data_IF_052437478925
#
_entry.id   IF_052437478925
#
_cell.length_a   1.000
_cell.length_b   1.000
_cell.length_c   1.000
_cell.angle_alpha   90.00
_cell.angle_beta   90.00
_cell.angle_gamma   90.00
#
_symmetry.space_group_name_H-M   'P 1'
#
loop_
_entity.id
_entity.type
_entity.pdbx_description
1 polymer ?
#
# COMPACT_ATOMS: atom_id res chain seq x y z
N UNK A 1 -16.88 -5.07 14.97
CA UNK A 1 -15.45 -5.01 14.81
C UNK A 1 -15.32 -4.67 13.15
N UNK A 2 -14.82 -4.01 12.80
CA UNK A 2 -14.32 -3.61 11.21
C UNK A 2 -13.57 -4.94 10.80
N UNK A 3 -13.72 -5.37 9.55
CA UNK A 3 -13.12 -6.36 8.89
C UNK A 3 -11.36 -5.58 8.89
N UNK A 4 -11.18 -4.24 8.00
CA UNK A 4 -10.19 -3.49 7.50
C UNK A 4 -10.63 -2.03 8.78
N UNK A 5 -8.55 -2.01 9.51
CA UNK A 5 -8.70 -0.21 9.43
C UNK A 5 -7.44 0.12 9.15
N UNK A 6 -8.00 1.16 8.49
CA UNK A 6 -6.62 1.69 7.63
C UNK A 6 -5.82 2.79 8.42
N UNK A 7 -4.81 3.04 8.88
CA UNK A 7 -4.15 4.13 9.55
C UNK A 7 -3.34 4.58 8.72
N UNK A 8 -3.01 5.90 8.87
CA UNK A 8 -2.05 6.91 8.45
C UNK A 8 -2.33 7.61 7.32
N UNK A 9 -1.83 8.51 5.95
CA UNK A 9 -1.45 9.73 5.75
C UNK A 9 -2.79 9.34 5.02
N UNK A 10 -3.80 10.33 4.97
CA UNK A 10 -4.81 10.99 3.63
C UNK A 10 -4.22 12.32 3.14
N UNK A 11 -3.89 12.10 1.58
CA UNK A 11 -3.67 13.53 0.89
C UNK A 11 -4.71 13.63 -0.07
N UNK A 12 -4.48 15.23 0.39
CA UNK A 12 -5.29 16.35 -1.09
C UNK A 12 -4.51 15.70 -2.44
N UNK A 13 -4.27 15.26 -3.02
CA UNK A 13 -3.91 14.89 -4.70
C UNK A 13 -4.52 15.87 -5.76
N UNK A 14 -3.39 17.09 -6.17
CA UNK A 14 -3.56 17.92 -7.41
C UNK A 14 -3.12 17.03 -8.64
N UNK A 15 -3.75 16.58 -9.49
CA UNK A 15 -3.12 15.65 -10.75
C UNK A 15 -3.21 16.39 -12.00
N UNK A 16 -2.04 16.42 -12.67
CA UNK A 16 -1.89 16.39 -14.01
C UNK A 16 -1.76 15.70 -15.02
N UNK A 17 -2.87 15.88 -15.94
CA UNK A 17 -2.78 14.49 -16.83
C UNK A 17 -2.78 14.99 -17.99
N UNK A 18 -1.69 15.81 -18.65
CA UNK A 18 -1.60 16.02 -19.95
C UNK A 18 -2.11 17.49 -19.86
N UNK A 19 -3.09 17.95 -20.65
CA UNK A 19 -4.04 19.43 -20.72
C UNK A 19 -5.30 19.61 -19.36
N UNK A 20 -5.09 18.28 -18.75
CA UNK A 20 -6.00 18.45 -17.71
C UNK A 20 -5.20 18.21 -16.08
N UNK A 21 -6.28 19.24 -15.46
CA UNK A 21 -6.01 19.05 -14.15
C UNK A 21 -7.12 18.68 -13.11
N UNK A 22 -7.37 18.09 -12.21
CA UNK A 22 -8.07 17.43 -11.18
C UNK A 22 -7.66 17.23 -9.75
N UNK A 23 -8.35 17.74 -9.26
CA UNK A 23 -8.09 16.97 -7.14
C UNK A 23 -9.01 16.18 -7.02
N UNK A 24 -8.51 15.22 -5.86
CA UNK A 24 -8.69 13.89 -5.70
C UNK A 24 -8.42 13.66 -3.97
N UNK A 25 -8.66 12.68 -3.79
CA UNK A 25 -8.32 12.12 -2.23
C UNK A 25 -7.26 10.82 -2.90
N UNK A 26 -6.02 10.81 -2.32
CA UNK A 26 -5.16 9.93 -2.29
C UNK A 26 -4.79 8.64 -1.53
N UNK A 27 -3.49 8.39 -0.93
CA UNK A 27 -3.10 7.29 -0.09
C UNK A 27 -4.14 6.57 0.70
N UNK A 28 -4.55 6.39 2.07
CA UNK A 28 -5.49 6.05 2.59
C UNK A 28 -6.92 6.04 1.47
N UNK A 29 -7.47 7.18 0.89
CA UNK A 29 -8.43 6.84 0.09
C UNK A 29 -8.06 6.29 -1.48
N UNK A 30 -7.09 6.21 -1.95
CA UNK A 30 -7.07 4.77 -2.96
C UNK A 30 -6.98 3.74 -2.41
N UNK A 31 -6.58 3.41 -1.09
CA UNK A 31 -6.53 1.73 -0.75
C UNK A 31 -8.06 1.46 -0.15
N UNK A 32 -8.73 2.57 0.74
CA UNK A 32 -10.27 2.95 0.80
C UNK A 32 -11.38 2.21 -0.34
N UNK A 33 -11.15 3.00 -1.67
CA UNK A 33 -11.39 3.26 -3.06
C UNK A 33 -11.76 1.63 -3.75
N UNK A 34 -10.14 1.59 -3.78
CA UNK A 34 -9.67 0.19 -4.08
C UNK A 34 -10.61 -0.94 -3.54
N UNK A 35 -10.66 -1.08 -1.85
CA UNK A 35 -11.43 -2.22 -1.66
C UNK A 35 -12.91 -2.23 -1.54
N UNK A 36 -13.42 -1.01 -1.66
CA UNK A 36 -15.06 -1.00 -1.94
C UNK A 36 -15.22 -1.25 -3.31
N UNK A 37 -14.31 -1.01 -4.40
CA UNK A 37 -14.21 -1.26 -5.57
C UNK A 37 -14.28 -3.07 -6.03
N UNK A 38 -13.78 -3.37 -5.45
CA UNK A 38 -13.66 -5.29 -5.22
C UNK A 38 -14.82 -5.34 -4.63
N UNK A 39 -15.14 -5.29 -3.30
CA UNK A 39 -16.16 -5.61 -2.70
C UNK A 39 -16.45 -4.88 -2.17
N UNK A 40 -18.39 -3.82 -2.35
CA UNK A 40 -18.09 -2.81 -1.73
C UNK A 40 -18.82 -2.85 -0.37
N UNK A 41 -19.32 -4.88 0.20
CA UNK A 41 -19.73 -4.89 1.63
C UNK A 41 -19.04 -4.99 2.40
N UNK A 42 -17.41 -4.98 2.35
CA UNK A 42 -16.33 -4.85 3.11
C UNK A 42 -16.55 -3.71 4.29
N UNK A 43 -16.41 -3.99 5.56
CA UNK A 43 -16.57 -3.14 6.86
C UNK A 43 -15.21 -2.26 6.95
N UNK A 44 -15.08 -1.32 6.68
CA UNK A 44 -13.82 -0.26 6.81
C UNK A 44 -13.78 0.73 8.08
N UNK A 45 -12.58 0.51 9.10
CA UNK A 45 -12.48 1.71 9.87
C UNK A 45 -11.50 2.93 9.35
N UNK A 46 -11.95 4.23 9.25
CA UNK A 46 -10.70 5.26 8.91
C UNK A 46 -10.02 5.46 9.97
N UNK A 47 -8.89 5.54 10.33
CA UNK A 47 -8.18 6.91 11.16
C UNK A 47 -6.86 7.44 10.74
N UNK A 48 -7.13 8.87 9.75
CA UNK A 48 -6.15 9.13 9.16
C UNK A 48 -5.32 10.26 10.43
N UNK A 49 -4.27 9.65 10.56
CA UNK A 49 -3.10 10.62 11.30
C UNK A 49 -2.20 11.89 10.73
N UNK A 50 -2.40 11.60 9.61
CA UNK A 50 -1.58 12.72 9.38
C UNK A 50 -1.81 13.22 7.51
N UNK A 51 -2.54 14.76 7.43
CA UNK A 51 -3.07 14.81 6.25
C UNK A 51 -2.09 15.52 5.91
N UNK A 52 -2.07 15.58 4.19
CA UNK A 52 -0.84 15.97 3.59
C UNK A 52 -1.48 16.74 2.08
N UNK A 53 -0.72 17.06 1.25
CA UNK A 53 -1.08 17.18 -0.34
C UNK A 53 -0.06 16.58 -1.02
N UNK A 54 -0.58 16.52 -2.51
CA UNK A 54 0.49 16.06 -3.16
C UNK A 54 0.23 16.60 -4.43
N UNK A 55 1.59 17.05 -5.16
CA UNK A 55 0.69 17.53 -7.00
C UNK A 55 1.31 16.36 -7.45
N UNK A 56 0.95 15.86 -8.47
CA UNK A 56 1.39 14.75 -9.13
C UNK A 56 0.92 14.71 -11.14
N UNK A 57 2.49 14.73 -11.47
CA UNK A 57 1.84 14.88 -12.88
C UNK A 57 2.43 13.42 -13.19
N UNK A 58 1.72 12.86 -14.18
CA UNK A 58 1.60 11.71 -14.82
C UNK A 58 1.80 11.37 -16.60
N UNK A 59 2.75 10.62 -16.95
CA UNK A 59 3.43 10.31 -18.07
C UNK A 59 2.80 8.62 -18.41
N UNK A 60 1.46 9.16 -18.94
CA UNK A 60 1.07 7.31 -19.44
C UNK A 60 2.31 7.06 -20.56
N UNK A 61 2.67 7.59 -21.44
CA UNK A 61 3.63 6.97 -22.62
C UNK A 61 5.00 6.26 -21.20
N UNK A 62 5.26 6.09 -20.79
CA UNK A 62 6.37 5.98 -19.79
C UNK A 62 5.85 5.10 -18.67
N UNK A 63 4.74 4.97 -18.32
CA UNK A 63 3.88 4.68 -17.66
C UNK A 63 4.79 4.76 -16.21
N UNK A 64 4.18 5.86 -15.92
CA UNK A 64 5.08 6.63 -14.59
C UNK A 64 4.49 7.94 -14.03
N UNK A 65 4.70 7.91 -12.64
CA UNK A 65 4.08 9.53 -12.17
C UNK A 65 5.43 9.94 -11.66
N UNK A 66 5.20 11.02 -11.53
CA UNK A 66 6.33 12.22 -10.62
C UNK A 66 4.81 13.10 -9.60
N UNK A 67 6.15 12.81 -8.78
CA UNK A 67 4.87 13.46 -6.98
C UNK A 67 6.21 14.80 -6.76
N UNK A 68 5.63 15.74 -6.15
CA UNK A 68 6.14 16.65 -5.24
C UNK A 68 5.12 16.36 -3.59
N UNK A 69 5.43 15.91 -2.56
CA UNK A 69 4.15 15.49 -1.52
C UNK A 69 4.47 16.62 -0.39
N UNK A 70 3.95 16.83 0.60
CA UNK A 70 3.71 17.49 1.85
C UNK A 70 2.65 16.51 2.39
N UNK A 71 3.57 15.52 3.50
CA UNK A 71 2.80 14.11 3.59
C UNK A 71 1.71 14.90 5.03
N UNK A 72 2.65 15.41 5.73
CA UNK A 72 1.77 15.90 7.52
C UNK A 72 2.10 17.32 7.43
N UNK A 73 0.59 18.14 6.52
CA UNK A 73 0.44 19.56 7.11
C UNK A 73 -0.53 19.59 8.41
N UNK A 74 -1.35 18.78 8.48
CA UNK A 74 -2.48 18.72 9.78
C UNK A 74 -2.29 17.05 10.08
N UNK A 75 -1.88 17.46 12.10
CA UNK A 75 -2.01 15.94 12.81
C UNK A 75 -2.97 15.84 13.09
N UNK A 76 -3.78 14.66 13.14
CA UNK A 76 -4.53 14.19 14.25
C UNK A 76 -4.03 12.74 15.00
N UNK A 77 -5.20 12.73 16.33
CA UNK A 77 -5.04 11.98 17.25
C UNK A 77 -5.61 10.85 16.17
N UNK A 78 -4.40 9.14 16.98
CA UNK A 78 -4.90 8.46 16.09
C UNK A 78 -6.49 7.69 16.90
N UNK A 79 -6.93 7.55 16.42
CA UNK A 79 -8.11 6.74 16.40
C UNK A 79 -8.35 5.15 16.46
N UNK A 80 -8.45 4.64 17.57
CA UNK A 80 -8.53 3.41 17.73
C UNK A 80 -9.51 2.18 17.00
N UNK A 81 -9.34 1.20 16.70
CA UNK A 81 -10.19 0.79 15.53
C UNK A 81 -10.02 -1.13 16.06
N UNK A 82 -11.07 -1.34 16.56
CA UNK A 82 -10.81 -3.20 16.10
C UNK A 82 -11.12 -3.72 15.11
N UNK A 83 -10.18 -3.98 14.92
CA UNK A 83 -10.26 -4.96 13.23
C UNK A 83 -9.67 -6.20 13.36
N UNK A 84 -10.36 -6.97 12.07
CA UNK A 84 -9.63 -8.18 11.69
C UNK A 84 -7.89 -7.93 11.50
N UNK A 85 -7.64 -7.00 10.77
CA UNK A 85 -6.59 -6.52 9.85
C UNK A 85 -6.85 -5.25 9.77
N UNK A 86 -5.27 -4.43 10.74
CA UNK A 86 -4.68 -3.07 11.01
C UNK A 86 -3.27 -2.92 9.59
N UNK A 87 -4.23 -2.14 8.72
CA UNK A 87 -3.28 -1.69 7.86
C UNK A 87 -2.51 -0.11 7.66
N UNK A 88 -1.40 -0.12 7.76
CA UNK A 88 -0.62 1.21 8.16
C UNK A 88 0.29 1.76 6.63
N UNK A 89 -0.04 3.03 6.21
CA UNK A 89 -0.19 4.09 5.32
C UNK A 89 0.91 4.31 5.24
N UNK A 90 1.88 4.39 4.40
CA UNK A 90 3.65 5.29 4.85
C UNK A 90 4.06 4.88 5.78
N UNK A 91 4.38 3.83 6.28
CA UNK A 91 4.66 3.88 7.95
C UNK A 91 5.93 4.46 7.84
N UNK A 92 6.97 4.41 7.33
CA UNK A 92 8.60 5.72 7.35
C UNK A 92 7.92 6.96 7.69
N UNK A 93 6.76 7.51 7.05
CA UNK A 93 6.41 8.55 7.47
C UNK A 93 5.13 9.04 8.58
N UNK A 94 5.21 8.30 9.31
CA UNK A 94 3.68 8.61 9.77
C UNK A 94 4.56 9.37 11.50
N UNK A 95 3.67 10.39 11.51
CA UNK A 95 4.29 11.66 12.58
C UNK A 95 4.29 10.50 14.04
N UNK A 96 3.20 9.55 14.14
CA UNK A 96 2.88 8.67 15.55
C UNK A 96 3.00 7.65 14.71
N UNK A 97 3.65 6.55 15.79
CA UNK A 97 3.58 5.52 15.92
C UNK A 97 3.37 4.31 17.04
N UNK A 98 3.89 5.35 18.64
CA UNK A 98 3.47 4.63 19.45
C UNK A 98 2.26 3.78 19.80
N UNK A 99 1.05 3.29 18.67
CA UNK A 99 0.21 2.74 18.90
C UNK A 99 0.29 1.54 18.47
N UNK A 100 1.00 1.25 17.94
CA UNK A 100 1.00 0.20 16.82
C UNK A 100 1.24 -1.11 17.45
N UNK A 101 2.20 -1.67 18.73
CA UNK A 101 2.27 -2.27 19.07
C UNK A 101 1.30 -2.84 20.45
N UNK A 102 -0.02 -2.42 20.17
CA UNK A 102 -1.37 -2.48 20.85
C UNK A 102 -2.50 -2.11 20.19
N UNK A 103 -1.98 -2.93 18.70
CA UNK A 103 -3.17 -3.02 17.35
C UNK A 103 -3.33 -5.04 17.79
N UNK A 104 -4.79 -5.27 17.36
CA UNK A 104 -5.13 -6.36 17.44
C UNK A 104 -5.13 -6.65 16.06
N UNK A 105 -5.21 -7.76 15.94
CA UNK A 105 -5.17 -8.73 14.59
C UNK A 105 -4.38 -8.60 13.87
N UNK A 106 -4.06 -8.49 12.67
CA UNK A 106 -2.97 -9.25 12.04
C UNK A 106 -2.63 -7.51 11.37
N UNK A 107 -1.48 -7.31 11.13
CA UNK A 107 -0.71 -5.66 10.67
C UNK A 107 0.30 -5.95 9.47
N UNK A 108 -0.72 -4.93 8.76
CA UNK A 108 0.34 -4.74 7.55
C UNK A 108 0.14 -3.05 7.12
N UNK A 109 1.33 -3.15 6.51
CA UNK A 109 2.05 -2.24 6.32
C UNK A 109 2.55 -1.55 5.09
N UNK A 110 2.19 -0.42 4.21
CA UNK A 110 3.45 -0.13 3.11
C UNK A 110 4.06 0.85 3.94
N UNK A 111 5.28 1.44 2.88
CA UNK A 111 6.16 2.36 2.81
C UNK A 111 6.02 3.24 1.71
N UNK A 112 6.65 4.74 1.30
CA UNK A 112 6.65 5.12 0.10
C UNK A 112 8.09 6.06 0.03
N UNK A 113 8.49 6.77 -1.06
CA UNK A 113 9.68 7.06 -1.03
C UNK A 113 9.75 8.22 0.01
N UNK A 114 10.96 8.81 1.02
CA UNK A 114 11.12 9.52 2.44
C UNK A 114 12.08 8.92 3.19
N UNK A 115 11.40 9.39 4.54
CA UNK A 115 12.55 8.90 5.67
C UNK A 115 12.97 7.24 5.39
N UNK A 116 13.72 6.98 6.39
CA UNK A 116 14.00 5.11 6.54
C UNK A 116 12.93 4.97 7.66
N UNK A 117 12.84 3.55 7.51
CA UNK A 117 11.88 3.55 8.27
C UNK A 117 12.42 2.89 9.46
N UNK A 118 11.54 3.13 10.73
CA UNK A 118 11.90 2.82 12.48
C UNK A 118 12.48 0.79 11.85
N UNK A 119 13.11 0.42 11.87
CA UNK A 119 13.37 -1.12 11.87
C UNK A 119 12.93 -1.76 12.96
N UNK A 120 13.09 -1.26 14.11
CA UNK A 120 12.02 -1.82 15.25
C UNK A 120 10.96 -2.49 15.10
N UNK A 121 9.76 -1.17 14.34
CA UNK A 121 9.05 -1.20 14.81
C UNK A 121 8.13 -2.33 13.65
N UNK A 122 9.04 -2.79 13.12
CA UNK A 122 8.74 -4.11 12.08
C UNK A 122 8.31 -5.25 12.75
N UNK A 123 8.90 -5.40 13.60
CA UNK A 123 8.63 -6.53 14.70
C UNK A 123 6.92 -6.56 15.13
N UNK A 124 6.29 -5.78 14.16
CA UNK A 124 4.48 -5.82 14.87
C UNK A 124 3.77 -6.12 13.51
N UNK A 125 4.53 -5.87 12.28
CA UNK A 125 4.25 -6.39 11.02
C UNK A 125 3.95 -7.43 9.90
N UNK A 126 2.94 -8.07 10.34
CA UNK A 126 3.01 -9.58 9.70
C UNK A 126 3.18 -9.31 8.24
N UNK A 127 2.96 -8.07 7.23
CA UNK A 127 3.16 -8.44 6.04
C UNK A 127 3.71 -6.87 5.81
N UNK A 128 4.30 -6.61 4.95
CA UNK A 128 5.54 -4.80 4.55
C UNK A 128 5.03 -5.16 3.59
N UNK A 129 4.83 -3.87 2.79
CA UNK A 129 4.46 -3.98 0.77
C UNK A 129 5.70 -2.71 0.45
N UNK A 130 6.48 -3.22 -0.34
CA UNK A 130 7.47 -1.98 -0.74
C UNK A 130 7.33 -2.08 -2.08
N UNK A 131 7.47 -0.92 -2.68
CA UNK A 131 7.42 -0.60 -4.12
C UNK A 131 8.87 -0.68 -4.41
N UNK A 132 9.42 -1.50 -5.79
CA UNK A 132 11.13 -1.33 -6.42
C UNK A 132 11.12 0.27 -6.43
N UNK A 133 10.58 0.88 -6.48
CA UNK A 133 11.10 2.30 -6.54
C UNK A 133 11.22 3.13 -5.27
N UNK A 134 10.75 2.55 -3.91
CA UNK A 134 10.79 3.04 -2.55
C UNK A 134 11.82 2.51 -1.94
N UNK A 135 11.98 1.47 -2.20
CA UNK A 135 13.26 0.65 -1.38
C UNK A 135 14.45 1.25 -1.14
N UNK A 136 14.71 1.51 0.15
CA UNK A 136 16.05 2.58 0.77
C UNK A 136 16.67 1.56 1.46
N UNK A 137 16.88 0.90 1.82
CA UNK A 137 17.84 0.10 2.71
C UNK A 137 17.35 -1.43 1.47
N UNK A 138 18.35 -2.74 2.36
CA UNK A 138 18.40 -4.37 1.52
C UNK A 138 17.45 -4.60 1.63
N UNK A 139 17.11 -5.75 0.90
CA UNK A 139 15.49 -6.10 0.87
C UNK A 139 15.70 -7.29 2.31
N UNK A 140 16.65 -7.86 2.00
CA UNK A 140 17.31 -8.57 3.20
C UNK A 140 17.21 -8.01 4.92
N UNK A 141 16.98 -6.88 5.11
CA UNK A 141 16.94 -5.86 6.21
C UNK A 141 15.79 -5.61 6.37
N UNK A 142 15.31 -5.58 5.31
CA UNK A 142 13.49 -5.35 5.98
C UNK A 142 12.85 -7.25 6.17
N UNK A 143 14.02 -7.74 5.23
CA UNK A 143 12.87 -9.45 5.45
C UNK A 143 13.39 -9.50 7.25
N UNK A 144 14.27 -9.74 7.55
CA UNK A 144 14.73 -9.70 8.89
C UNK A 144 14.11 -9.08 10.41
N UNK A 145 14.17 -7.49 9.99
CA UNK A 145 12.78 -6.85 11.16
C UNK A 145 11.69 -7.15 10.79
N UNK A 146 11.20 -7.27 9.84
CA UNK A 146 9.55 -7.76 9.60
C UNK A 146 9.45 -8.97 9.99
N UNK A 147 8.20 -9.08 11.17
CA UNK A 147 7.71 -10.49 11.55
C UNK A 147 7.02 -11.35 10.87
N UNK A 148 6.55 -11.14 9.90
CA UNK A 148 6.25 -11.66 8.89
C UNK A 148 6.72 -11.91 6.98
N UNK A 149 5.92 -11.30 6.17
CA UNK A 149 6.06 -11.25 4.75
C UNK A 149 6.74 -9.60 4.49
N UNK A 150 7.95 -9.95 3.64
CA UNK A 150 8.37 -8.33 3.35
C UNK A 150 7.81 -9.09 1.53
N UNK A 151 7.61 -8.00 0.52
CA UNK A 151 6.39 -7.91 -0.77
C UNK A 151 7.36 -6.45 -1.54
N UNK A 152 8.05 -7.13 -2.21
CA UNK A 152 8.84 -5.90 -3.06
C UNK A 152 8.09 -6.24 -4.32
N UNK A 153 7.34 -5.20 -4.37
CA UNK A 153 6.18 -5.40 -6.05
C UNK A 153 6.86 -4.21 -6.69
N UNK A 154 6.62 -4.44 -8.19
CA UNK A 154 7.00 -3.87 -9.44
C UNK A 154 5.75 -4.12 -10.29
N UNK A 155 5.49 -3.40 -11.23
CA UNK A 155 4.51 -3.69 -12.58
C UNK A 155 4.95 -4.75 -13.40
N UNK A 156 5.74 -5.63 -13.09
CA UNK A 156 5.68 -7.10 -13.55
C UNK A 156 6.33 -8.51 -12.45
N UNK A 157 5.45 -7.98 -11.39
CA UNK A 157 5.77 -9.25 -10.37
C UNK A 157 6.24 -8.77 -9.20
N UNK A 158 6.25 -9.21 -8.22
CA UNK A 158 6.76 -9.86 -6.88
C UNK A 158 7.99 -10.76 -5.96
N UNK A 159 9.10 -9.99 -5.83
CA UNK A 159 10.13 -11.24 -4.35
C UNK A 159 9.59 -10.81 -3.12
N UNK A 160 9.10 -11.96 -2.54
CA UNK A 160 8.63 -12.25 -2.20
C UNK A 160 9.06 -13.17 -0.63
N UNK A 161 9.14 -12.92 0.47
CA UNK A 161 10.18 -13.04 1.42
C UNK A 161 9.45 -13.21 3.14
N UNK A 162 10.20 -14.39 3.61
CA UNK A 162 9.49 -14.10 5.25
C UNK A 162 11.27 -14.47 5.99
N UNK A 163 12.26 -14.62 5.64
CA UNK A 163 13.52 -15.17 5.29
C UNK A 163 13.79 -16.38 6.00
N UNK A 164 12.73 -17.25 6.11
CA UNK A 164 12.95 -18.85 5.47
C UNK A 164 12.28 -19.47 4.28
N UNK A 165 11.77 -18.76 3.68
CA UNK A 165 10.92 -18.75 2.21
C UNK A 165 11.17 -17.57 1.46
N UNK A 166 11.12 -17.83 0.37
CA UNK A 166 11.97 -17.05 -0.71
C UNK A 166 10.97 -17.18 -1.68
N UNK A 167 10.22 -16.39 -2.48
CA UNK A 167 9.67 -16.63 -3.52
C UNK A 167 9.17 -15.93 -4.86
N UNK A 168 9.80 -15.77 -5.90
CA UNK A 168 8.93 -14.65 -6.79
C UNK A 168 7.78 -14.86 -8.09
N UNK A 169 7.00 -14.04 -8.01
CA UNK A 169 5.79 -14.16 -8.80
C UNK A 169 6.29 -13.03 -10.14
N UNK A 170 6.13 -13.90 -11.05
CA UNK A 170 6.25 -12.75 -12.42
C UNK A 170 4.90 -13.03 -12.96
N UNK A 171 4.20 -11.53 -13.18
CA UNK A 171 3.30 -11.38 -14.04
C UNK A 171 3.51 -11.95 -15.65
N UNK A 172 2.60 -12.39 -16.58
CA UNK A 172 2.75 -12.71 -17.81
C UNK A 172 2.61 -11.29 -18.54
N UNK A 173 3.62 -11.30 -19.77
CA UNK A 173 4.48 -10.44 -20.48
C UNK A 173 3.09 -9.21 -21.35
N UNK A 174 2.03 -10.23 -21.87
CA UNK A 174 0.64 -9.84 -22.04
C UNK A 174 0.09 -9.02 -21.04
N UNK A 175 -0.39 -9.15 -19.93
CA UNK A 175 -0.70 -8.20 -19.04
C UNK A 175 -0.06 -6.95 -18.55
N UNK A 176 1.52 -6.89 -18.79
CA UNK A 176 2.13 -6.10 -18.37
C UNK A 176 1.64 -4.58 -19.28
N UNK A 177 0.79 -3.75 -18.62
CA UNK A 177 -0.12 -2.42 -18.65
C UNK A 177 1.29 -1.38 -19.68
N UNK A 178 0.96 -0.70 -20.74
CA UNK A 178 1.51 0.66 -21.20
C UNK A 178 0.73 1.57 -21.71
N UNK A 179 1.39 2.53 -21.25
CA UNK A 179 0.64 3.85 -21.96
C UNK A 179 -0.55 3.89 -21.30
N UNK A 180 -0.35 3.80 -19.29
CA UNK A 180 -1.65 4.07 -18.52
C UNK A 180 -1.35 4.86 -17.56
N UNK A 181 -2.15 5.15 -16.49
CA UNK A 181 -1.84 5.81 -15.73
C UNK A 181 -1.67 5.22 -14.17
N UNK A 182 -0.52 5.12 -13.62
CA UNK A 182 -0.19 3.89 -12.60
C UNK A 182 -0.37 4.60 -11.24
N UNK A 183 -1.15 5.95 -11.24
CA UNK A 183 -1.28 6.43 -10.14
C UNK A 183 -1.93 5.45 -8.99
N UNK A 184 -1.12 5.30 -7.88
CA UNK A 184 -2.10 4.53 -6.74
C UNK A 184 -2.25 2.74 -6.72
N UNK A 185 -1.43 2.70 -7.91
CA UNK A 185 -1.20 0.90 -8.17
C UNK A 185 -0.60 0.03 -7.34
N UNK A 186 0.19 0.56 -6.35
CA UNK A 186 0.49 0.04 -4.68
C UNK A 186 -0.25 0.55 -4.21
N UNK A 187 -1.16 1.48 -3.83
CA UNK A 187 -2.14 1.28 -2.83
C UNK A 187 -3.35 0.43 -3.21
N UNK A 188 -4.12 -0.24 -4.31
CA UNK A 188 -4.99 -0.50 -5.26
C UNK A 188 -3.68 -2.54 -5.21
N UNK A 189 -2.55 -2.53 -5.56
CA UNK A 189 -2.23 -4.17 -4.96
C UNK A 189 -2.13 -3.97 -3.44
N UNK A 190 -1.64 -3.66 -2.60
CA UNK A 190 -1.85 -3.59 -1.18
C UNK A 190 -3.27 -3.86 -0.92
N UNK A 191 -4.42 -3.38 -1.41
CA UNK A 191 -5.83 -3.49 -1.38
C UNK A 191 -6.75 -5.44 -1.71
N UNK A 192 -5.55 -5.49 -2.94
CA UNK A 192 -5.86 -6.73 -3.40
C UNK A 192 -5.78 -8.00 -2.47
N UNK A 193 -4.60 -7.53 -2.41
CA UNK A 193 -3.81 -8.68 -1.33
C UNK A 193 -4.89 -8.75 -0.19
N UNK A 194 -5.03 -7.54 0.83
CA UNK A 194 -5.45 -7.52 2.30
C UNK A 194 -6.98 -8.29 2.11
N UNK A 195 -7.95 -8.12 0.68
CA UNK A 195 -9.02 -8.44 0.77
C UNK A 195 -8.95 -10.25 0.70
N UNK A 196 -7.90 -10.41 -0.24
CA UNK A 196 -7.86 -12.11 -0.31
C UNK A 196 -7.00 -12.61 1.48
N UNK A 197 -6.46 -11.68 1.99
CA UNK A 197 -6.02 -12.26 3.09
C UNK A 197 -7.50 -11.93 4.40
N UNK A 198 -8.03 -11.33 4.40
CA UNK A 198 -9.38 -11.19 4.89
C UNK A 198 -10.54 -12.78 5.00
N UNK A 199 -10.26 -12.74 3.34
CA UNK A 199 -10.86 -14.09 3.22
C UNK A 199 -10.25 -15.59 3.90
N UNK A 200 -8.76 -15.38 3.76
CA UNK A 200 -8.35 -16.34 4.76
C UNK A 200 -8.51 -18.19 3.86
N UNK A 201 -8.67 -17.76 2.51
CA UNK A 201 -8.50 -18.97 1.59
C UNK A 201 -7.50 -18.47 1.00
N UNK A 202 -6.90 -19.70 0.48
CA UNK A 202 -5.40 -20.20 -0.46
C UNK A 202 -4.30 -19.61 0.57
N UNK A 203 -3.06 -19.35 -0.09
CA UNK A 203 -1.79 -19.06 0.75
C UNK A 203 -1.09 -18.28 -0.11
N UNK A 204 -0.02 -17.16 0.73
CA UNK A 204 0.76 -15.62 0.05
C UNK A 204 0.75 -15.90 -1.19
N UNK A 205 0.96 -16.95 -2.16
CA UNK A 205 1.55 -17.37 -4.01
C UNK A 205 0.14 -16.95 -4.43
N UNK A 206 -1.44 -17.61 -4.14
CA UNK A 206 -2.58 -17.39 -4.24
C UNK A 206 -2.89 -16.44 -4.12
N UNK A 207 -2.58 -15.03 -2.92
CA UNK A 207 -2.95 -13.74 -2.69
C UNK A 207 -2.06 -12.60 -3.29
N UNK A 208 -0.81 -13.35 -4.02
CA UNK A 208 0.13 -12.57 -4.51
C UNK A 208 -0.27 -12.64 -6.43
N UNK A 209 -0.60 -13.14 -6.45
CA UNK A 209 -1.21 -13.72 -7.64
C UNK A 209 -2.34 -12.76 -8.08
N UNK A 210 -3.67 -13.39 -7.71
CA UNK A 210 -4.77 -12.53 -7.57
C UNK A 210 -4.20 -10.94 -7.40
N UNK A 211 -3.60 -10.50 -6.52
CA UNK A 211 -3.30 -8.85 -6.53
C UNK A 211 -2.60 -8.42 -7.58
N UNK A 212 -1.87 -8.82 -8.35
CA UNK A 212 -1.14 -8.58 -9.63
C UNK A 212 -2.60 -8.41 -11.02
N UNK A 213 -2.97 -9.48 -10.62
CA UNK A 213 -4.29 -9.56 -11.71
C UNK A 213 -5.09 -8.80 -11.61
N UNK A 214 -5.92 -9.02 -10.40
CA UNK A 214 -6.76 -7.56 -10.19
C UNK A 214 -6.67 -6.28 -10.27
N UNK A 215 -5.05 -6.26 -9.65
CA UNK A 215 -4.52 -4.33 -10.07
C UNK A 215 -4.07 -4.10 -11.30
N UNK A 216 -4.11 -4.73 -12.19
CA UNK A 216 -3.62 -5.39 -13.79
C UNK A 216 -5.04 -4.74 -14.61
N UNK A 217 -6.19 -5.78 -13.82
CA UNK A 217 -7.64 -5.29 -14.62
C UNK A 217 -8.33 -3.78 -13.72
N UNK A 218 -8.03 -3.48 -12.63
CA UNK A 218 -8.60 -2.20 -12.78
C UNK A 218 -7.38 -1.35 -12.91
N UNK A 219 -6.78 -1.00 -13.44
CA UNK A 219 -5.74 0.26 -13.77
C UNK A 219 -6.43 0.30 -15.54
N UNK A 220 -6.24 -1.33 -15.94
CA UNK A 220 -6.22 -1.25 -17.30
C UNK A 220 -8.05 -0.47 -18.00
N UNK A 221 -8.68 -0.42 -17.25
CA UNK A 221 -10.22 -0.06 -17.34
C UNK A 221 -10.16 1.82 -18.29
#
# INVERSE_FOLDING_TARGET
MKDIALYGHLTIDTIIDGDTEKKTLGSMANVWKALLEIDPTIDIGLSPIDIGQALIYIDKPAAKRYSKVNLSLVQHQVKMVSSKISHLIYLNELTRNDFIPVLDGIITADICAGKQVNMEILQYVDYLFISDEDINDSFLEYTNSTKGWVILHSASGSVVSNGEEKFFYKLPEELILKNVNVLGAGDIFASCFLYKLLEGYGDIRDWIEYAHLTTTEIIGK
#
